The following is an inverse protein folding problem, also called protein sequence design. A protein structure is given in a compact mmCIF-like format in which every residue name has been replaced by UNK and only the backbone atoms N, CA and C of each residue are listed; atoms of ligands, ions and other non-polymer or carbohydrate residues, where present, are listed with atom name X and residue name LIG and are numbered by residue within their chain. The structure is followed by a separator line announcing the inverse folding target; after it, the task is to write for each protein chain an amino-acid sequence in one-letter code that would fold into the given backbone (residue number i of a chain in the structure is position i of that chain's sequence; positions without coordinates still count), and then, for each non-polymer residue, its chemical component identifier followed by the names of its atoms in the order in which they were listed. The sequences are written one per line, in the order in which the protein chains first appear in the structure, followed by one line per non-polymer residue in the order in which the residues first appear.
data_IF_781749321491
#
_entry.id   IF_781749321491
#
_cell.length_a   1.000
_cell.length_b   1.000
_cell.length_c   1.000
_cell.angle_alpha   90.00
_cell.angle_beta   90.00
_cell.angle_gamma   90.00
#
_symmetry.space_group_name_H-M   'P 1'
#
loop_
_entity.id
_entity.type
_entity.pdbx_description
1 polymer ?
#
# COMPACT_ATOMS: atom_id res chain seq x y z
N UNK A 1 -18.62 -4.50 33.23
CA UNK A 1 -17.63 -4.08 31.85
C UNK A 1 -17.56 -2.64 31.99
N UNK A 2 -15.86 -2.45 32.24
CA UNK A 2 -15.48 -1.10 32.42
C UNK A 2 -16.11 -0.27 31.19
N UNK A 3 -17.06 0.95 30.97
CA UNK A 3 -17.27 1.59 29.69
C UNK A 3 -16.07 2.77 29.07
N UNK A 4 -15.14 0.87 28.51
CA UNK A 4 -14.00 1.64 28.27
C UNK A 4 -13.81 1.94 26.52
N UNK A 5 -14.03 3.13 26.64
CA UNK A 5 -13.75 3.54 24.75
C UNK A 5 -12.19 3.40 24.13
N UNK A 6 -12.34 2.97 23.24
CA UNK A 6 -11.22 2.97 22.68
C UNK A 6 -10.47 4.08 21.40
N UNK A 7 -9.49 4.48 21.20
CA UNK A 7 -9.30 5.18 20.40
C UNK A 7 -8.35 5.12 19.66
N UNK A 8 -8.96 5.16 18.10
CA UNK A 8 -8.05 5.40 16.95
C UNK A 8 -7.63 6.45 16.19
N UNK A 9 -6.26 6.33 16.59
CA UNK A 9 -5.68 7.77 16.09
C UNK A 9 -5.44 7.72 14.70
N UNK A 10 -6.07 8.39 13.50
CA UNK A 10 -5.88 8.51 12.19
C UNK A 10 -6.34 7.38 11.44
N UNK A 11 -7.92 7.82 10.68
CA UNK A 11 -8.96 7.03 9.67
C UNK A 11 -8.23 6.59 8.53
N UNK A 12 -7.10 6.30 8.41
CA UNK A 12 -6.59 6.00 7.05
C UNK A 12 -6.54 4.37 7.09
N UNK A 13 -5.93 3.39 6.11
CA UNK A 13 -6.30 1.75 5.83
C UNK A 13 -5.96 1.40 7.56
N UNK A 14 -4.99 1.39 7.66
CA UNK A 14 -4.71 1.15 9.20
C UNK A 14 -5.54 1.06 10.61
N UNK A 15 -6.32 2.19 10.78
CA UNK A 15 -6.84 2.68 11.52
C UNK A 15 -8.15 2.36 11.20
N UNK A 16 -9.02 2.37 10.19
CA UNK A 16 -9.87 1.74 9.96
C UNK A 16 -10.09 0.20 9.40
N UNK A 17 -9.05 -0.53 9.61
CA UNK A 17 -9.02 -2.02 10.01
C UNK A 17 -9.11 -2.11 11.32
N UNK A 18 -8.12 -1.45 11.69
CA UNK A 18 -8.27 -1.65 13.51
C UNK A 18 -9.67 -1.14 14.21
N UNK A 19 -10.09 0.00 13.28
CA UNK A 19 -11.40 0.32 14.40
C UNK A 19 -12.44 -0.97 14.28
N UNK A 20 -12.40 -1.57 12.54
CA UNK A 20 -13.57 -2.63 12.90
C UNK A 20 -13.09 -4.05 13.63
N UNK A 21 -11.80 -4.18 13.70
CA UNK A 21 -11.53 -5.11 14.38
C UNK A 21 -11.83 -5.43 15.55
N UNK A 22 -11.93 -4.37 16.80
CA UNK A 22 -12.09 -3.45 17.75
C UNK A 22 -13.79 -3.59 17.73
N UNK A 23 -14.89 -3.32 17.30
CA UNK A 23 -15.86 -3.37 17.41
C UNK A 23 -17.08 -3.90 16.72
N UNK A 24 -16.45 -5.17 16.15
CA UNK A 24 -16.71 -6.45 15.63
C UNK A 24 -16.67 -7.28 17.19
N UNK A 25 -15.40 -7.16 17.97
CA UNK A 25 -15.55 -7.66 19.08
C UNK A 25 -15.83 -7.02 20.15
N UNK A 26 -16.89 -6.33 20.17
CA UNK A 26 -17.62 -5.40 21.14
C UNK A 26 -16.79 -4.54 21.61
N UNK A 27 -16.13 -3.94 21.11
CA UNK A 27 -15.63 -2.63 21.96
C UNK A 27 -16.72 -1.19 21.14
N UNK A 28 -16.66 -0.21 21.94
CA UNK A 28 -16.64 1.30 21.90
C UNK A 28 -15.50 1.69 20.93
N UNK A 29 -15.61 2.22 19.82
CA UNK A 29 -14.64 3.08 19.48
C UNK A 29 -14.75 4.15 18.93
N UNK A 30 -13.86 4.89 19.19
CA UNK A 30 -13.81 6.34 18.49
C UNK A 30 -12.72 6.93 17.29
N UNK A 31 -12.80 6.94 16.23
CA UNK A 31 -11.79 7.24 14.96
C UNK A 31 -11.71 8.39 14.90
N UNK A 32 -10.64 8.98 15.48
CA UNK A 32 -10.08 10.63 15.25
C UNK A 32 -9.18 10.50 13.86
N UNK A 33 -10.28 11.65 13.07
CA UNK A 33 -9.23 11.77 11.68
C UNK A 33 -8.84 13.62 11.43
N UNK A 34 -7.55 13.50 11.34
CA UNK A 34 -7.53 15.04 11.66
C UNK A 34 -8.26 15.60 10.72
N UNK A 35 -8.25 15.53 9.15
CA UNK A 35 -9.11 16.28 8.10
C UNK A 35 -10.66 16.11 8.20
N UNK A 36 -11.10 17.51 7.80
CA UNK A 36 -10.86 18.23 6.90
C UNK A 36 -9.73 19.45 7.77
N UNK A 37 -9.77 19.23 9.37
CA UNK A 37 -9.58 20.36 9.91
C UNK A 37 -8.26 20.97 9.58
N UNK A 38 -7.34 19.58 9.90
CA UNK A 38 -6.14 19.91 9.68
C UNK A 38 -5.57 19.35 8.51
N UNK A 39 -4.96 19.46 7.06
CA UNK A 39 -4.77 19.00 5.92
C UNK A 39 -3.49 18.13 5.86
N UNK A 40 -3.21 17.34 4.77
CA UNK A 40 -2.20 16.95 4.70
C UNK A 40 -1.58 17.35 3.39
N UNK A 41 -0.20 17.03 2.84
CA UNK A 41 0.34 17.37 1.66
C UNK A 41 -0.27 16.25 0.41
N UNK A 42 -0.63 15.07 1.11
CA UNK A 42 -0.88 13.91 -0.04
C UNK A 42 -2.28 13.60 -0.17
N UNK A 43 -3.08 13.98 0.74
CA UNK A 43 -4.70 13.81 1.05
C UNK A 43 -5.26 14.92 0.34
N UNK A 44 -6.50 15.01 -0.66
CA UNK A 44 -7.22 15.20 -1.58
C UNK A 44 -8.72 15.49 -1.43
N UNK A 45 -8.79 14.77 -0.24
CA UNK A 45 -10.33 14.23 0.19
C UNK A 45 -10.69 14.05 1.44
N UNK A 46 -11.46 14.42 1.91
CA UNK A 46 -11.86 13.89 3.73
C UNK A 46 -12.72 12.34 3.99
N UNK A 47 -12.42 12.01 3.13
CA UNK A 47 -12.34 10.21 3.04
C UNK A 47 -12.07 9.65 3.82
N UNK A 48 -11.94 8.57 4.92
CA UNK A 48 -11.33 7.44 5.71
C UNK A 48 -10.42 6.81 4.21
N UNK A 49 -9.48 6.31 5.17
CA UNK A 49 -9.11 5.19 3.75
C UNK A 49 -8.60 5.40 2.47
N UNK A 50 -8.54 7.00 2.45
CA UNK A 50 -8.10 7.27 0.76
C UNK A 50 -6.45 6.85 0.60
N UNK A 51 -6.82 6.90 -0.89
CA UNK A 51 -5.13 5.90 -1.10
C UNK A 51 -4.54 6.83 -1.90
N UNK A 52 -3.30 7.18 -1.59
CA UNK A 52 -3.14 8.62 -1.82
C UNK A 52 -1.99 8.43 -2.62
N UNK A 53 -1.34 7.37 -2.89
CA UNK A 53 0.12 6.82 -3.57
C UNK A 53 -0.49 6.06 -5.16
N UNK A 54 -0.79 4.99 -5.11
CA UNK A 54 -1.28 3.80 -6.30
C UNK A 54 -2.82 3.64 -6.07
N UNK A 55 -3.47 2.88 -7.37
CA UNK A 55 -5.21 3.02 -6.58
C UNK A 55 -4.82 1.20 -6.26
N UNK A 56 -3.88 0.41 -6.29
CA UNK A 56 -3.37 -1.30 -6.19
C UNK A 56 -2.86 -1.79 -5.39
N UNK A 57 -3.48 -2.40 -4.73
CA UNK A 57 -2.63 -3.29 -3.51
C UNK A 57 -2.01 -4.44 -3.99
N UNK A 58 -1.80 -4.21 -5.29
CA UNK A 58 -0.50 -5.25 -5.87
C UNK A 58 -1.31 -6.55 -6.01
N UNK A 59 -0.31 -7.61 -6.27
CA UNK A 59 -0.96 -8.77 -7.00
C UNK A 59 -1.88 -9.92 -6.07
N UNK A 60 -3.02 -10.24 -6.59
CA UNK A 60 -4.10 -11.42 -6.10
C UNK A 60 -3.39 -13.03 -6.02
N UNK A 61 -2.49 -12.97 -6.90
CA UNK A 61 -1.63 -14.42 -6.72
C UNK A 61 -1.08 -14.76 -5.55
N UNK A 62 -1.72 -16.39 -4.66
CA UNK A 62 -1.09 -16.53 -3.68
C UNK A 62 0.20 -16.79 -3.85
N UNK A 63 1.08 -17.23 -4.84
CA UNK A 63 2.28 -17.74 -5.17
C UNK A 63 3.07 -16.27 -5.47
N UNK A 64 2.56 -15.11 -5.40
CA UNK A 64 3.11 -14.03 -4.72
C UNK A 64 3.16 -13.08 -3.28
N UNK A 65 4.08 -12.80 -2.63
CA UNK A 65 3.74 -12.39 -0.86
C UNK A 65 2.48 -11.28 -0.97
N UNK A 66 2.82 -10.98 -1.73
CA UNK A 66 1.36 -9.91 -1.92
C UNK A 66 -0.43 -9.82 -1.63
N UNK A 67 -0.29 -11.83 -2.51
CA UNK A 67 -1.27 -12.13 -2.74
C UNK A 67 -1.68 -12.94 -1.52
N UNK A 68 -0.49 -13.51 -1.23
CA UNK A 68 -0.47 -14.63 0.14
C UNK A 68 -0.96 -13.98 1.34
N UNK A 69 -0.79 -12.59 1.71
CA UNK A 69 -0.38 -11.70 2.83
C UNK A 69 -2.34 -11.23 3.17
N UNK A 70 -2.44 -11.13 1.36
CA UNK A 70 -3.96 -10.66 1.27
C UNK A 70 -4.86 -11.83 1.64
N UNK A 71 -4.60 -13.20 1.30
CA UNK A 71 -5.73 -14.07 1.46
C UNK A 71 -5.39 -14.72 3.18
N UNK A 72 -4.38 -14.34 3.81
CA UNK A 72 -4.24 -14.44 5.00
C UNK A 72 -5.02 -13.67 6.15
N UNK A 73 -5.01 -12.43 5.25
CA UNK A 73 -6.16 -11.16 6.18
C UNK A 73 -7.40 -11.49 5.74
N UNK A 74 -7.79 -12.02 4.70
CA UNK A 74 -9.55 -12.84 4.38
C UNK A 74 -10.01 -13.41 5.11
N UNK A 75 -9.21 -14.18 5.57
CA UNK A 75 -9.16 -15.41 6.51
C UNK A 75 -9.50 -14.88 8.20
N UNK A 76 -8.78 -14.17 8.29
CA UNK A 76 -9.21 -13.07 9.36
C UNK A 76 -10.43 -11.80 9.14
N UNK A 77 -10.78 -11.50 8.46
CA UNK A 77 -11.96 -10.85 8.43
C UNK A 77 -11.53 -9.44 7.79
N UNK A 78 -10.74 -9.62 7.09
CA UNK A 78 -10.24 -7.66 6.82
C UNK A 78 -11.23 -6.96 6.14
N UNK A 79 -11.57 -5.64 6.66
CA UNK A 79 -12.50 -4.87 5.46
C UNK A 79 -12.26 -3.85 4.52
N UNK A 80 -10.56 -3.81 4.53
CA UNK A 80 -10.16 -3.33 3.58
C UNK A 80 -10.13 -4.08 2.76
N UNK A 81 -9.57 -5.45 2.56
CA UNK A 81 -10.16 -6.59 1.59
C UNK A 81 -11.36 -6.36 1.18
N UNK A 82 -12.38 -6.52 2.04
CA UNK A 82 -13.44 -6.39 1.33
C UNK A 82 -13.90 -5.29 0.06
N UNK A 83 -13.56 -4.32 1.16
CA UNK A 83 -14.16 -2.79 0.42
C UNK A 83 -13.33 -2.90 -0.95
N UNK A 84 -11.60 -3.40 -1.01
CA UNK A 84 -10.99 -3.65 -2.05
C UNK A 84 -11.97 -4.21 -3.05
N UNK A 85 -12.68 -5.64 -2.87
CA UNK A 85 -13.16 -6.59 -3.74
C UNK A 85 -14.24 -5.34 -4.20
N UNK A 86 -15.19 -4.69 -3.32
CA UNK A 86 -16.41 -3.76 -4.05
C UNK A 86 -15.69 -2.78 -4.82
N UNK A 87 -14.64 -2.46 -4.67
CA UNK A 87 -14.23 -1.39 -5.83
C UNK A 87 -13.34 -1.65 -7.03
N UNK A 88 -13.16 -2.73 -7.07
CA UNK A 88 -12.46 -3.21 -7.91
C UNK A 88 -12.52 -2.91 -9.72
N UNK A 89 -11.27 -2.72 -10.18
CA UNK A 89 -11.25 -2.30 -11.43
C UNK A 89 -10.48 -3.19 -12.40
N UNK A 90 -10.24 -3.08 -13.93
CA UNK A 90 -9.29 -3.91 -14.32
C UNK A 90 -8.24 -3.83 -13.93
N UNK A 91 -7.36 -4.24 -13.76
CA UNK A 91 -5.78 -4.62 -13.36
C UNK A 91 -5.08 -5.94 -13.66
N UNK A 92 -5.54 -6.82 -14.57
CA UNK A 92 -4.72 -7.99 -14.53
C UNK A 92 -4.34 -8.79 -13.87
N UNK A 93 -3.16 -9.23 -13.02
CA UNK A 93 -2.80 -9.76 -11.86
C UNK A 93 -3.01 -8.83 -10.68
N UNK A 94 -3.53 -7.78 -10.40
CA UNK A 94 -3.09 -6.98 -9.60
C UNK A 94 -4.72 -6.77 -9.20
N UNK A 95 -4.79 -6.38 -7.63
CA UNK A 95 -6.27 -5.91 -7.23
C UNK A 95 -5.86 -4.58 -7.44
N UNK A 96 -6.24 -3.85 -8.16
CA UNK A 96 -6.65 -2.33 -8.56
C UNK A 96 -8.08 -1.99 -8.19
N UNK A 97 -8.40 -0.64 -8.16
CA UNK A 97 -9.65 -0.13 -7.45
C UNK A 97 -9.96 1.35 -7.99
N UNK A 98 -11.24 1.31 -8.11
CA UNK A 98 -11.29 3.00 -7.55
C UNK A 98 -11.74 3.52 -6.46
N UNK A 99 -10.77 4.49 -6.48
CA UNK A 99 -10.25 5.27 -4.93
C UNK A 99 -11.59 5.60 -4.44
N UNK A 100 -12.43 5.97 -5.16
CA UNK A 100 -13.34 6.80 -4.52
C UNK A 100 -14.34 5.90 -4.09
N UNK A 101 -14.93 4.82 -4.63
CA UNK A 101 -15.72 3.82 -4.87
C UNK A 101 -15.01 3.11 -3.32
N UNK A 102 -13.77 2.73 -3.16
CA UNK A 102 -12.92 2.22 -2.38
C UNK A 102 -13.32 2.64 -1.04
N UNK A 103 -12.70 4.41 -0.86
CA UNK A 103 -13.40 4.96 0.36
C UNK A 103 -13.80 5.26 0.83
N UNK A 104 -15.59 5.66 0.03
CA UNK A 104 -16.75 5.33 0.02
C UNK A 104 -17.13 4.02 0.62
N UNK A 105 -16.41 2.73 0.20
CA UNK A 105 -16.91 1.51 0.83
C UNK A 105 -17.18 1.23 2.49
N UNK A 106 -15.25 1.43 2.30
CA UNK A 106 -14.66 2.04 3.94
C UNK A 106 -15.93 2.70 5.10
N UNK A 107 -15.67 3.82 4.76
CA UNK A 107 -16.51 5.02 5.41
C UNK A 107 -17.65 4.46 5.56
N UNK A 108 -18.82 4.13 5.09
CA UNK A 108 -20.25 4.10 5.15
C UNK A 108 -19.91 2.63 5.69
N UNK A 109 -19.04 1.60 5.85
CA UNK A 109 -19.33 0.83 6.45
C UNK A 109 -18.68 0.70 8.29
N UNK A 110 -17.72 1.79 8.10
CA UNK A 110 -17.71 2.24 9.93
C UNK A 110 -18.79 3.18 10.27
N UNK A 111 -19.10 3.99 9.63
CA UNK A 111 -20.09 5.04 9.76
C UNK A 111 -21.70 4.30 10.57
N UNK A 112 -21.85 2.83 9.55
CA UNK A 112 -22.55 2.28 9.89
C UNK A 112 -23.12 1.06 11.12
N UNK A 113 -21.85 1.44 11.57
CA UNK A 113 -21.54 0.16 12.80
C UNK A 113 -21.91 1.03 13.70
N UNK A 114 -22.92 0.34 14.79
CA UNK A 114 -23.61 1.21 15.97
C UNK A 114 -22.25 1.33 16.72
N UNK A 115 -21.15 0.59 17.18
CA UNK A 115 -20.29 0.87 18.23
C UNK A 115 -18.47 1.49 17.63
N UNK A 116 -18.88 1.86 16.55
CA UNK A 116 -17.92 3.19 15.76
C UNK A 116 -18.44 4.65 15.70
N UNK A 117 -17.64 5.52 16.22
CA UNK A 117 -17.78 6.97 16.54
C UNK A 117 -16.47 7.84 15.36
N UNK A 118 -16.79 8.32 14.34
CA UNK A 118 -16.31 9.43 13.68
C UNK A 118 -15.91 10.55 14.33
N UNK A 119 -14.79 11.42 14.55
CA UNK A 119 -14.74 12.44 15.61
C UNK A 119 -13.57 12.98 14.09
N UNK A 120 -13.51 14.59 13.58
CA UNK A 120 -12.87 15.11 13.35
C UNK A 120 -12.19 16.37 13.78
N UNK A 121 -10.69 15.96 13.67
CA UNK A 121 -9.79 16.90 14.91
C UNK A 121 -9.11 16.40 14.76
N UNK A 122 -7.75 17.21 15.27
CA UNK A 122 -6.11 16.78 15.58
C UNK A 122 -6.15 15.66 17.15
N UNK A 123 -5.46 14.87 16.88
CA UNK A 123 -4.91 14.50 18.58
C UNK A 123 -3.57 14.70 18.65
N UNK A 124 -3.24 15.43 19.70
CA UNK A 124 -1.99 16.10 19.74
C UNK A 124 -1.39 15.60 20.88
N UNK A 125 -1.92 14.45 21.79
CA UNK A 125 -1.16 13.21 22.83
C UNK A 125 -1.75 12.17 22.73
N UNK A 126 -1.37 11.33 23.20
CA UNK A 126 -1.32 9.83 23.00
C UNK A 126 -2.14 9.17 24.47
N UNK A 127 -3.25 8.76 23.29
CA UNK A 127 -5.12 8.38 23.86
C UNK A 127 -3.99 6.67 24.77
N UNK A 128 -4.92 6.44 25.64
CA UNK A 128 -4.90 4.86 26.28
C UNK A 128 -6.03 4.55 26.82
N UNK A 129 -6.71 3.19 26.77
CA UNK A 129 -5.93 2.67 25.33
C UNK A 129 -5.94 3.28 23.79
N UNK A 130 -5.57 3.03 22.71
CA UNK A 130 -5.44 3.16 21.76
C UNK A 130 -5.04 2.19 20.57
N UNK A 131 -5.04 2.90 19.88
CA UNK A 131 -4.11 2.78 18.25
C UNK A 131 -3.75 3.49 17.23
N UNK A 132 -2.76 3.91 17.28
CA UNK A 132 -2.09 5.17 16.69
C UNK A 132 -1.71 4.28 15.21
N UNK A 133 -2.29 5.00 14.61
CA UNK A 133 -2.70 4.53 13.09
C UNK A 133 -2.62 5.84 11.97
N UNK A 134 -1.51 6.80 12.07
CA UNK A 134 -1.44 7.88 11.47
C UNK A 134 -0.94 7.38 10.27
N UNK A 135 -0.26 6.95 9.93
CA UNK A 135 0.48 6.67 8.81
C UNK A 135 1.68 7.64 8.30
N UNK A 136 2.13 7.70 7.30
CA UNK A 136 3.52 8.51 7.22
C UNK A 136 3.51 10.06 7.24
N UNK A 137 2.45 10.74 7.52
CA UNK A 137 2.21 12.09 7.97
C UNK A 137 1.63 12.41 9.01
N UNK A 138 2.04 11.94 10.09
CA UNK A 138 2.17 12.21 11.07
C UNK A 138 1.83 13.72 11.32
N UNK A 139 1.07 14.35 12.36
CA UNK A 139 1.04 15.94 12.77
C UNK A 139 2.25 15.72 13.25
N UNK A 140 3.09 16.96 13.32
CA UNK A 140 4.01 17.41 14.09
C UNK A 140 3.63 17.20 15.55
N UNK A 141 2.55 17.99 16.10
CA UNK A 141 2.47 17.67 17.59
C UNK A 141 2.32 16.48 17.99
N UNK A 142 2.09 15.16 17.37
CA UNK A 142 1.63 14.14 17.63
C UNK A 142 2.82 13.56 17.34
N UNK A 143 3.93 14.11 16.36
CA UNK A 143 5.16 13.34 16.38
C UNK A 143 5.86 13.34 16.93
N UNK A 144 5.98 14.63 18.13
CA UNK A 144 6.36 15.41 19.19
C UNK A 144 6.19 14.60 20.45
N UNK A 145 5.03 14.17 20.08
CA UNK A 145 4.57 13.44 21.53
C UNK A 145 4.91 12.07 21.23
N UNK A 146 5.22 11.63 20.07
CA UNK A 146 5.62 9.97 20.22
C UNK A 146 7.29 10.41 20.08
N UNK A 147 7.77 10.83 19.45
CA UNK A 147 9.63 11.23 19.86
C UNK A 147 9.59 11.00 21.55
N UNK A 148 8.97 12.04 22.17
CA UNK A 148 9.48 12.12 23.54
C UNK A 148 8.74 10.99 24.07
N UNK A 149 7.72 10.38 24.16
CA UNK A 149 7.59 9.04 24.45
C UNK A 149 8.09 8.11 24.46
N UNK A 150 8.67 7.80 23.07
CA UNK A 150 9.77 6.69 22.56
C UNK A 150 11.31 7.10 22.66
N UNK A 151 11.66 7.88 23.18
CA UNK A 151 12.89 8.34 23.61
C UNK A 151 14.12 8.49 22.52
N UNK A 152 13.32 8.02 20.84
CA UNK A 152 14.56 7.91 19.67
C UNK A 152 13.29 9.44 18.66
N UNK A 153 14.57 9.50 17.80
CA UNK A 153 14.41 10.36 16.82
C UNK A 153 13.16 9.35 15.78
N UNK A 154 12.64 10.25 15.06
CA UNK A 154 11.58 9.32 13.73
C UNK A 154 12.29 9.09 12.81
N UNK A 155 12.36 8.11 12.04
CA UNK A 155 13.49 8.06 11.41
C UNK A 155 12.62 8.24 9.69
N UNK A 156 12.87 9.17 8.38
CA UNK A 156 12.27 9.69 7.56
C UNK A 156 12.99 8.68 6.34
N UNK A 157 11.87 8.75 5.50
CA UNK A 157 12.14 8.35 3.67
C UNK A 157 11.48 9.14 3.12
N UNK A 158 11.46 9.34 1.63
CA UNK A 158 10.96 9.79 0.65
C UNK A 158 10.03 8.91 -0.16
N UNK A 159 9.01 9.18 -0.55
CA UNK A 159 7.93 8.58 -1.17
C UNK A 159 7.45 9.30 -2.58
N UNK A 160 7.37 9.00 -3.72
CA UNK A 160 6.66 8.96 -4.57
C UNK A 160 5.57 9.10 -5.60
N UNK A 161 4.64 9.46 -6.49
CA UNK A 161 3.62 9.72 -6.38
C UNK A 161 3.46 9.63 -8.33
N UNK A 162 3.31 8.78 -8.72
CA UNK A 162 2.84 8.69 -10.35
C UNK A 162 1.63 9.46 -10.82
N UNK A 163 2.27 10.21 -11.94
CA UNK A 163 1.38 11.10 -12.38
C UNK A 163 -0.27 10.36 -13.20
N UNK A 164 -1.65 11.24 -13.57
CA UNK A 164 -2.70 10.33 -13.92
C UNK A 164 -2.94 11.22 -14.51
N UNK A 165 -3.53 10.56 -16.33
CA UNK A 165 -3.80 11.38 -17.45
C UNK A 165 -5.40 10.86 -17.72
N UNK A 166 -6.22 11.50 -18.40
CA UNK A 166 -7.23 12.25 -19.10
C UNK A 166 -7.27 10.32 -20.31
N UNK A 167 -8.54 9.83 -20.27
CA UNK A 167 -8.27 8.70 -21.08
C UNK A 167 -8.75 9.12 -22.72
N UNK A 168 -9.77 10.16 -22.86
CA UNK A 168 -9.57 10.73 -24.04
C UNK A 168 -8.74 11.52 -25.04
N UNK A 169 -7.23 12.03 -23.75
CA UNK A 169 -6.45 12.40 -24.30
C UNK A 169 -5.13 11.74 -24.86
N UNK A 170 -5.28 9.94 -24.83
CA UNK A 170 -4.14 9.39 -25.10
C UNK A 170 -4.96 8.87 -26.84
N UNK A 171 -3.31 9.42 -27.33
CA UNK A 171 -3.90 8.50 -28.65
C UNK A 171 -4.32 7.10 -28.94
N UNK A 172 -5.26 6.69 -29.34
CA UNK A 172 -5.77 5.09 -29.26
C UNK A 172 -4.95 4.26 -30.52
N UNK A 173 -4.76 5.63 -31.58
CA UNK A 173 -3.96 4.84 -32.63
C UNK A 173 -2.89 3.76 -32.72
N UNK A 174 -2.06 4.45 -31.56
CA UNK A 174 -0.79 4.50 -31.05
C UNK A 174 -0.82 3.24 -29.88
N UNK A 175 -1.41 3.86 -29.13
CA UNK A 175 -1.52 2.58 -27.62
C UNK A 175 -1.95 1.49 -28.35
N UNK A 176 -1.83 0.55 -27.71
CA UNK A 176 -2.21 -1.00 -27.89
C UNK A 176 -3.14 -1.67 -26.34
N UNK A 177 -4.26 -1.95 -26.29
CA UNK A 177 -4.70 -2.76 -24.82
C UNK A 177 -4.18 -4.40 -24.57
N UNK A 178 -3.61 -4.68 -23.94
CA UNK A 178 -2.95 -6.21 -23.48
C UNK A 178 -2.25 -6.07 -21.64
N UNK A 179 -3.08 -7.42 -21.20
CA UNK A 179 -2.12 -7.45 -19.78
C UNK A 179 -1.00 -8.40 -20.60
N UNK A 180 -0.05 -8.54 -19.48
CA UNK A 180 1.68 -9.20 -20.01
C UNK A 180 1.11 -10.45 -19.58
N UNK A 181 1.89 -11.20 -20.84
CA UNK A 181 2.02 -12.72 -20.49
C UNK A 181 0.14 -13.53 -20.64
N UNK A 182 -1.49 -11.93 -21.13
CA UNK A 182 -2.35 -11.92 -21.07
C UNK A 182 -3.12 -12.08 -20.19
N UNK A 183 -1.82 -12.16 -18.66
CA UNK A 183 -2.80 -12.54 -17.44
C UNK A 183 -3.97 -11.28 -17.28
N UNK A 184 -4.99 -12.22 -16.84
CA UNK A 184 -6.43 -11.38 -16.43
C UNK A 184 -7.27 -12.38 -14.70
N UNK A 185 -7.94 -11.27 -14.45
CA UNK A 185 -8.96 -12.50 -13.65
C UNK A 185 -10.06 -13.03 -13.80
N UNK A 186 -10.24 -11.28 -14.91
CA UNK A 186 -11.69 -12.14 -15.95
C UNK A 186 -11.06 -12.51 -17.44
N UNK A 187 -12.37 -13.32 -18.39
CA UNK A 187 -12.20 -13.46 -19.31
C UNK A 187 -11.42 -12.41 -20.24
N UNK A 188 -12.50 -11.58 -19.94
CA UNK A 188 -12.35 -10.24 -20.74
C UNK A 188 -10.71 -9.61 -20.56
N UNK A 189 -10.58 -9.50 -19.54
CA UNK A 189 -8.71 -8.99 -18.99
C UNK A 189 -8.46 -9.98 -19.88
N UNK A 190 -8.31 -11.33 -20.15
CA UNK A 190 -6.99 -12.21 -20.61
C UNK A 190 -6.97 -11.91 -22.17
N UNK A 191 -8.44 -11.53 -22.51
CA UNK A 191 -8.55 -11.75 -24.15
C UNK A 191 -8.14 -10.07 -24.58
N UNK A 192 -8.89 -9.17 -23.94
CA UNK A 192 -8.63 -7.51 -24.18
C UNK A 192 -7.51 -7.11 -24.13
N UNK A 193 -7.21 -7.39 -23.05
CA UNK A 193 -5.83 -6.86 -21.58
C UNK A 193 -6.85 -5.88 -20.77
N UNK A 194 -6.02 -5.42 -19.18
CA UNK A 194 -6.70 -4.48 -18.48
C UNK A 194 -5.78 -3.39 -18.48
N UNK A 195 -4.07 -3.07 -19.29
CA UNK A 195 -3.58 -2.03 -19.54
C UNK A 195 -3.86 -1.43 -20.72
N UNK A 196 -4.07 -0.17 -20.83
CA UNK A 196 -3.24 0.52 -22.10
C UNK A 196 -1.43 0.29 -22.30
N UNK A 197 -0.92 0.20 -23.76
CA UNK A 197 0.50 0.49 -23.29
C UNK A 197 0.86 0.94 -24.70
N UNK A 198 1.91 1.93 -24.32
CA UNK A 198 2.69 2.92 -25.03
C UNK A 198 3.62 2.25 -25.62
N UNK A 199 3.87 1.95 -26.99
CA UNK A 199 5.34 1.37 -27.32
C UNK A 199 6.52 2.58 -27.62
N UNK A 200 7.51 1.77 -27.56
CA UNK A 200 8.64 2.80 -28.01
C UNK A 200 9.57 1.62 -28.69
N UNK A 201 10.01 2.68 -30.08
CA UNK A 201 11.62 2.25 -30.32
C UNK A 201 12.57 2.78 -29.44
N UNK A 202 13.76 2.15 -29.97
CA UNK A 202 15.36 2.38 -29.82
C UNK A 202 15.37 3.67 -29.40
N UNK A 203 15.15 4.71 -30.36
CA UNK A 203 15.51 6.29 -30.61
C UNK A 203 14.66 6.87 -29.90
N UNK A 204 13.33 6.46 -29.70
CA UNK A 204 12.62 7.37 -28.77
C UNK A 204 12.60 6.93 -26.93
N UNK A 205 13.00 6.04 -26.95
CA UNK A 205 13.37 5.53 -25.60
C UNK A 205 14.76 6.48 -25.38
N UNK A 206 15.57 6.20 -26.45
CA UNK A 206 17.03 6.59 -25.57
C UNK A 206 16.69 8.48 -25.76
N UNK A 207 15.63 9.13 -26.50
CA UNK A 207 15.56 10.38 -26.77
C UNK A 207 14.54 10.81 -25.47
N UNK A 208 13.88 9.98 -25.15
CA UNK A 208 12.73 9.66 -23.82
C UNK A 208 14.41 9.80 -22.20
N UNK A 209 14.66 8.87 -22.18
CA UNK A 209 15.96 9.03 -21.08
C UNK A 209 16.65 10.17 -20.96
N UNK A 210 16.99 10.57 -22.15
CA UNK A 210 17.86 12.20 -22.19
C UNK A 210 16.97 13.42 -21.47
N UNK A 211 15.68 13.49 -22.04
CA UNK A 211 14.49 14.50 -21.95
C UNK A 211 14.64 14.15 -20.01
N UNK A 212 14.84 12.72 -19.72
CA UNK A 212 14.28 12.37 -18.12
C UNK A 212 15.08 13.17 -17.06
N UNK A 213 16.52 13.02 -17.86
CA UNK A 213 17.74 12.92 -16.90
C UNK A 213 17.84 14.64 -16.88
N UNK A 214 17.44 15.50 -17.98
CA UNK A 214 17.56 16.59 -18.05
C UNK A 214 16.22 17.53 -17.52
N UNK A 215 15.72 17.07 -17.21
CA UNK A 215 14.42 17.72 -16.23
C UNK A 215 14.72 18.36 -15.13
N UNK A 216 14.25 19.15 -14.60
CA UNK A 216 14.40 20.22 -13.72
C UNK A 216 13.95 19.63 -12.39
N UNK A 217 14.51 19.27 -11.83
CA UNK A 217 13.99 18.15 -10.02
C UNK A 217 13.32 19.54 -8.77
N UNK A 218 12.75 19.23 -8.48
CA UNK A 218 12.32 19.37 -6.75
C UNK A 218 13.96 19.69 -6.38
N UNK A 219 13.97 20.34 -5.60
CA UNK A 219 15.31 19.94 -4.93
C UNK A 219 15.12 21.10 -3.26
N UNK A 220 15.55 20.35 -2.23
CA UNK A 220 15.46 20.85 -1.20
C UNK A 220 16.67 20.36 -0.17
N UNK A 221 17.30 20.85 0.76
CA UNK A 221 18.49 20.55 1.52
C UNK A 221 17.92 18.76 2.43
N UNK A 222 16.82 18.82 2.49
CA UNK A 222 16.29 17.24 3.08
C UNK A 222 16.55 16.36 1.84
N UNK A 223 15.92 16.69 0.96
CA UNK A 223 16.11 15.54 -0.13
C UNK A 223 17.60 14.41 -0.15
N UNK A 224 18.25 15.38 -0.01
CA UNK A 224 19.72 14.95 -0.07
C UNK A 224 20.17 14.05 0.85
N UNK A 225 19.37 13.92 2.12
CA UNK A 225 19.83 13.05 3.36
C UNK A 225 19.19 11.98 3.75
N UNK A 226 17.86 11.92 3.04
CA UNK A 226 16.97 10.66 3.57
C UNK A 226 16.82 9.71 2.32
N UNK A 227 17.16 8.54 2.61
CA UNK A 227 17.07 7.44 1.40
C UNK A 227 15.70 7.48 0.99
N UNK A 228 15.58 7.43 -0.50
CA UNK A 228 14.43 6.45 -0.97
C UNK A 228 13.82 4.98 -0.74
N UNK A 229 12.46 5.04 -0.48
CA UNK A 229 12.15 3.80 -0.54
C UNK A 229 12.56 3.06 -1.90
N UNK A 230 12.91 2.27 -2.12
CA UNK A 230 13.25 1.41 -3.42
C UNK A 230 11.84 1.19 -4.36
N UNK A 231 11.17 0.57 -3.69
CA UNK A 231 9.51 0.09 -4.26
C UNK A 231 9.18 1.47 -4.77
N UNK A 232 9.12 2.83 -4.68
CA UNK A 232 8.75 4.27 -4.67
C UNK A 232 9.66 4.54 -4.97
N UNK A 233 11.01 4.54 -5.98
CA UNK A 233 12.13 5.21 -6.35
C UNK A 233 11.32 6.31 -7.52
N UNK A 234 11.87 7.57 -7.39
CA UNK A 234 11.35 8.05 -9.06
C UNK A 234 12.11 7.54 -10.44
N UNK A 235 11.22 7.80 -11.05
CA UNK A 235 11.45 6.96 -12.89
C UNK A 235 13.02 8.07 -12.75
N UNK A 236 13.48 8.88 -12.70
CA UNK A 236 14.21 10.07 -12.92
C UNK A 236 15.92 9.38 -12.42
N UNK A 237 15.73 8.81 -10.94
CA UNK A 237 16.81 8.29 -10.61
C UNK A 237 16.84 6.60 -10.75
N UNK A 238 15.77 5.42 -10.93
CA UNK A 238 15.58 4.83 -11.53
C UNK A 238 16.92 5.00 -12.94
N UNK A 239 16.07 5.84 -13.92
CA UNK A 239 17.20 6.24 -15.07
C UNK A 239 19.14 6.50 -14.79
N UNK A 240 19.07 6.97 -13.70
CA UNK A 240 20.37 7.67 -13.48
C UNK A 240 21.37 6.27 -12.90
N UNK A 241 20.72 5.27 -12.21
CA UNK A 241 21.29 4.15 -12.11
C UNK A 241 22.17 3.59 -13.68
N UNK A 242 21.01 4.18 -14.49
CA UNK A 242 21.59 3.39 -16.08
C UNK A 242 20.63 3.80 -16.82
N UNK A 243 21.13 4.18 -18.36
CA UNK A 243 20.35 3.96 -18.83
C UNK A 243 19.50 3.03 -19.62
N UNK A 244 19.65 1.83 -19.17
CA UNK A 244 18.51 0.70 -19.62
C UNK A 244 18.12 -0.01 -18.34
N UNK A 245 18.15 0.83 -17.49
CA UNK A 245 17.92 0.45 -15.97
C UNK A 245 15.73 0.40 -16.04
N UNK A 246 15.10 0.93 -16.79
CA UNK A 246 14.02 1.52 -16.60
C UNK A 246 13.20 0.19 -17.68
N UNK A 247 13.58 -0.03 -18.80
CA UNK A 247 13.49 -1.00 -19.57
C UNK A 247 13.92 -2.67 -18.86
N UNK A 248 14.51 -2.99 -18.41
CA UNK A 248 14.45 -4.02 -17.18
C UNK A 248 13.34 -4.16 -16.02
N UNK A 249 13.01 -2.87 -15.77
CA UNK A 249 11.68 -2.58 -14.85
C UNK A 249 10.91 -1.66 -15.40
N UNK A 250 9.78 -0.70 -14.81
CA UNK A 250 8.54 -0.14 -14.94
C UNK A 250 8.33 -0.47 -16.82
N UNK A 251 9.52 -0.01 -17.53
CA UNK A 251 9.27 0.00 -19.22
C UNK A 251 10.26 -1.28 -19.87
N UNK A 252 9.67 -2.38 -19.04
CA UNK A 252 9.90 -3.74 -19.87
C UNK A 252 9.22 -4.34 -21.22
N UNK A 253 9.60 -4.50 -22.21
CA UNK A 253 8.55 -4.72 -23.27
C UNK A 253 7.97 -6.64 -23.42
N UNK A 254 9.05 -7.32 -22.36
CA UNK A 254 8.89 -8.68 -22.28
C UNK A 254 7.18 -9.15 -22.02
N UNK A 255 6.58 -10.05 -22.32
CA UNK A 255 5.17 -10.55 -22.42
C UNK A 255 4.31 -9.55 -22.61
N UNK A 256 4.43 -8.34 -23.78
CA UNK A 256 3.35 -7.50 -24.25
C UNK A 256 3.74 -7.65 -25.62
N UNK A 257 3.11 -8.24 -26.66
CA UNK A 257 3.36 -8.11 -28.27
C UNK A 257 2.51 -7.18 -28.82
N UNK A 258 2.80 -6.16 -29.51
CA UNK A 258 1.98 -5.25 -29.93
C UNK A 258 1.12 -5.71 -31.24
N UNK A 259 -0.42 -6.18 -31.23
CA UNK A 259 -1.26 -6.87 -31.75
C UNK A 259 -1.87 -6.54 -33.24
N UNK A 260 -0.92 -5.16 -33.40
CA UNK A 260 -1.02 -4.11 -35.10
C UNK A 260 0.06 -4.75 -35.94
N UNK A 261 1.46 -5.14 -34.92
CA UNK A 261 2.62 -5.16 -35.81
C UNK A 261 3.11 -6.62 -35.41
N UNK A 262 2.61 -7.31 -34.54
CA UNK A 262 3.18 -8.72 -34.24
C UNK A 262 4.75 -8.88 -33.58
N UNK A 263 5.00 -7.71 -33.30
CA UNK A 263 6.01 -7.38 -33.07
C UNK A 263 6.59 -7.17 -31.62
N UNK A 264 7.52 -7.29 -30.96
CA UNK A 264 7.45 -6.75 -29.24
C UNK A 264 8.38 -5.68 -29.37
N UNK A 265 8.23 -4.34 -28.78
CA UNK A 265 9.01 -2.91 -28.57
C UNK A 265 9.80 -3.22 -27.71
N UNK A 266 10.79 -1.92 -28.48
CA UNK A 266 11.85 -1.87 -27.68
C UNK A 266 11.48 -1.55 -26.03
N UNK A 267 10.80 -0.47 -25.79
CA UNK A 267 10.37 -0.85 -23.97
C UNK A 267 9.08 -0.56 -24.17
N UNK A 268 8.24 -0.45 -23.38
CA UNK A 268 7.19 -0.07 -23.16
C UNK A 268 6.47 0.56 -21.79
N UNK A 269 5.37 1.90 -21.85
CA UNK A 269 4.97 2.59 -20.76
C UNK A 269 3.48 2.11 -20.83
N UNK A 270 3.42 1.41 -19.24
CA UNK A 270 2.05 0.63 -19.05
C UNK A 270 0.75 1.87 -18.47
N UNK A 271 -0.10 2.17 -18.80
CA UNK A 271 -0.77 2.80 -18.09
C UNK A 271 -2.01 1.88 -17.68
N UNK A 272 -2.61 2.36 -16.42
CA UNK A 272 -3.14 1.40 -15.66
C UNK A 272 -4.71 2.15 -15.50
N UNK A 273 -5.83 1.91 -14.91
CA UNK A 273 -7.07 2.52 -15.02
C UNK A 273 -7.21 2.79 -13.53
N UNK A 274 -7.97 4.06 -13.51
CA UNK A 274 -7.97 4.18 -11.85
C UNK A 274 -9.17 4.81 -11.34
N UNK A 275 -10.13 4.17 -11.96
CA UNK A 275 -11.80 4.41 -11.60
C UNK A 275 -12.66 3.16 -12.55
N UNK A 276 -13.90 3.60 -12.11
CA UNK A 276 -14.60 1.91 -12.93
C UNK A 276 -15.15 2.75 -14.09
N UNK A 277 -15.02 4.01 -14.49
CA UNK A 277 -15.26 4.67 -16.06
C UNK A 277 -14.58 4.44 -16.91
N UNK A 278 -13.29 4.15 -16.54
CA UNK A 278 -12.31 3.96 -17.32
C UNK A 278 -11.51 5.60 -18.16
N UNK A 279 -12.32 6.63 -17.37
CA UNK A 279 -11.74 8.11 -17.56
C UNK A 279 -10.44 8.50 -17.42
N UNK A 280 -9.55 7.71 -16.31
CA UNK A 280 -8.77 8.25 -15.66
C UNK A 280 -6.96 7.43 -15.90
N UNK A 281 -6.23 7.22 -15.91
CA UNK A 281 -5.32 6.22 -16.49
C UNK A 281 -3.81 7.11 -15.83
N UNK A 282 -3.47 5.89 -14.63
CA UNK A 282 -2.26 6.35 -14.27
C UNK A 282 -1.17 5.42 -14.95
N UNK A 283 0.25 6.80 -14.99
CA UNK A 283 1.15 5.92 -15.43
C UNK A 283 1.80 5.11 -14.68
N UNK A 284 2.45 3.72 -14.79
CA UNK A 284 2.71 2.57 -14.08
C UNK A 284 4.33 2.69 -13.73
N UNK A 285 4.58 3.01 -12.46
CA UNK A 285 5.89 3.18 -12.68
C UNK A 285 6.71 4.20 -12.55
N UNK A 286 5.86 5.74 -12.75
CA UNK A 286 6.45 6.72 -13.47
C UNK A 286 5.98 7.88 -11.89
N UNK A 287 6.43 7.32 -10.84
CA UNK A 287 6.71 8.24 -9.21
C UNK A 287 8.04 9.00 -9.78
N UNK A 288 7.74 10.32 -9.39
CA UNK A 288 8.36 11.53 -9.54
C UNK A 288 8.92 12.66 -8.69
N UNK A 289 10.19 13.28 -8.99
CA UNK A 289 10.06 14.80 -8.39
C UNK A 289 10.14 15.59 -9.28
N UNK A 290 10.06 15.41 -10.40
CA UNK A 290 10.00 16.38 -12.02
C UNK A 290 9.40 17.53 -11.76
N UNK A 291 9.62 19.07 -11.78
CA UNK A 291 8.94 19.64 -11.27
C UNK A 291 8.04 20.02 -12.69
N UNK A 292 6.60 20.33 -12.60
CA UNK A 292 4.85 19.94 -13.12
C UNK A 292 5.61 20.42 -14.70
N UNK A 293 5.51 21.39 -15.02
CA UNK A 293 5.77 21.31 -16.71
C UNK A 293 7.37 20.53 -17.51
N UNK A 294 8.01 20.16 -16.61
CA UNK A 294 9.09 18.65 -17.41
C UNK A 294 8.07 17.64 -17.00
N UNK A 295 7.02 17.22 -16.22
CA UNK A 295 6.79 16.33 -15.93
C UNK A 295 5.65 16.45 -17.37
N UNK A 296 5.28 17.52 -17.79
CA UNK A 296 4.47 17.44 -18.90
C UNK A 296 5.16 17.22 -20.35
N UNK A 297 6.75 18.01 -20.10
CA UNK A 297 7.23 18.10 -21.38
C UNK A 297 7.55 17.05 -21.44
N UNK A 298 8.34 16.08 -20.79
CA UNK A 298 8.85 14.59 -20.58
C UNK A 298 8.10 13.84 -21.41
N UNK A 299 7.28 13.63 -20.12
CA UNK A 299 5.96 12.12 -20.46
C UNK A 299 5.45 12.47 -21.86
N UNK A 300 4.99 13.68 -22.12
CA UNK A 300 4.26 14.22 -23.69
C UNK A 300 5.43 13.45 -24.95
N UNK A 301 6.27 13.41 -24.22
CA UNK A 301 6.99 12.70 -25.40
C UNK A 301 7.37 10.94 -25.61
N UNK A 302 6.63 10.35 -24.75
CA UNK A 302 5.89 9.26 -24.84
C UNK A 302 4.92 9.17 -25.69
N UNK A 303 5.04 8.09 -26.63
CA UNK A 303 4.52 7.81 -28.12
C UNK A 303 2.95 7.12 -27.18
N UNK A 304 1.67 8.15 -28.04
CA UNK A 304 0.45 7.72 -27.46
C UNK A 304 0.19 8.91 -26.41
N UNK A 305 0.88 9.98 -25.86
CA UNK A 305 0.70 10.65 -24.88
C UNK A 305 0.75 12.30 -25.32
N UNK A 306 1.08 12.36 -26.46
CA UNK A 306 1.74 13.40 -27.10
C UNK A 306 0.26 14.81 -26.74
N UNK A 307 -0.56 14.80 -26.54
CA UNK A 307 -1.37 15.13 -25.79
C UNK A 307 -1.85 15.29 -25.09
N UNK A 308 -1.46 14.23 -23.94
CA UNK A 308 -1.85 13.67 -22.23
C UNK A 308 -2.32 15.57 -21.75
N UNK A 309 -3.54 14.81 -20.79
CA UNK A 309 -4.09 15.77 -19.92
C UNK A 309 -3.57 15.32 -18.49
N UNK A 310 -3.03 16.28 -18.58
CA UNK A 310 -2.76 15.52 -16.60
C UNK A 310 -4.04 15.71 -15.58
N UNK A 311 -4.58 14.93 -15.05
CA UNK A 311 -5.64 15.33 -14.69
C UNK A 311 -4.77 14.99 -12.62
N UNK A 312 -3.98 14.77 -13.07
CA UNK A 312 -3.03 15.03 -11.83
C UNK A 312 -1.47 14.45 -11.74
N UNK A 313 -0.65 15.31 -11.28
CA UNK A 313 0.85 15.07 -11.79
C UNK A 313 1.51 14.66 -10.40
N UNK A 314 2.85 14.28 -10.60
CA UNK A 314 4.01 13.46 -9.76
C UNK A 314 3.78 14.56 -8.68
N UNK A 315 4.26 13.87 -7.93
CA UNK A 315 4.66 14.99 -6.21
C UNK A 315 5.61 13.50 -5.29
N UNK A 316 6.30 14.06 -4.42
CA UNK A 316 7.12 13.51 -3.83
C UNK A 316 6.76 14.05 -2.16
N UNK A 317 7.14 13.13 -1.38
CA UNK A 317 6.35 13.08 -0.15
C UNK A 317 7.61 12.60 1.08
N UNK A 318 7.46 13.16 2.52
CA UNK A 318 8.80 13.32 3.35
C UNK A 318 7.45 12.20 4.37
N UNK A 319 8.36 10.82 4.53
CA UNK A 319 7.40 9.91 5.24
C UNK A 319 8.08 9.72 6.34
N UNK A 320 7.07 10.04 7.22
CA UNK A 320 7.78 9.21 8.91
C UNK A 320 7.32 7.86 9.64
N UNK A 321 8.23 7.31 10.00
CA UNK A 321 8.51 5.85 11.18
C UNK A 321 9.23 6.15 12.12
N UNK A 322 8.69 4.63 12.66
CA UNK A 322 9.59 5.09 14.35
C UNK A 322 10.16 3.59 13.68
N UNK A 323 11.43 3.87 14.69
CA UNK A 323 12.36 2.15 14.74
C UNK A 323 11.64 1.60 15.44
N UNK A 324 11.10 0.61 14.76
CA UNK A 324 10.02 -0.63 15.86
C UNK A 324 10.79 -1.59 16.72
N UNK A 325 11.68 -2.10 16.02
CA UNK A 325 12.35 -2.96 16.58
C UNK A 325 13.23 -2.37 17.84
N UNK A 326 13.76 -1.26 17.52
CA UNK A 326 14.35 -0.13 19.08
C UNK A 326 13.39 0.24 20.23
N UNK A 327 12.36 0.71 19.83
CA UNK A 327 11.30 1.43 20.04
C UNK A 327 9.90 0.52 20.50
N UNK A 328 9.29 -0.37 20.14
CA UNK A 328 8.33 -0.83 20.23
C UNK A 328 8.50 -2.62 21.10
N UNK A 329 7.55 -2.92 21.56
CA UNK A 329 7.11 -4.39 22.38
C UNK A 329 6.84 -5.27 20.91
N UNK A 330 7.04 -6.83 20.65
CA UNK A 330 6.85 -7.72 19.45
C UNK A 330 5.74 -7.50 19.16
N UNK A 331 4.31 -7.16 20.00
CA UNK A 331 2.97 -6.87 19.62
C UNK A 331 3.04 -5.29 18.82
N UNK A 332 4.20 -4.91 18.81
CA UNK A 332 4.06 -3.34 18.37
C UNK A 332 3.08 -2.25 19.05
N UNK A 333 3.20 -2.63 20.67
CA UNK A 333 2.82 -1.60 21.45
C UNK A 333 3.83 -0.99 22.11
N UNK A 334 3.61 0.31 22.36
CA UNK A 334 4.21 1.24 23.66
C UNK A 334 5.38 0.26 24.88
N UNK A 335 6.57 0.29 25.27
CA UNK A 335 6.70 -0.30 26.56
C UNK A 335 6.50 -0.13 27.40
N UNK A 336 5.90 1.16 27.43
CA UNK A 336 5.81 1.45 29.31
C UNK A 336 4.37 1.30 29.22
N UNK A 337 3.21 1.09 27.76
CA UNK A 337 1.76 1.00 27.98
C UNK A 337 1.65 -0.11 27.01
N UNK A 338 1.18 -1.24 27.34
CA UNK A 338 0.49 -2.19 26.54
C UNK A 338 -0.52 -2.50 26.05
N UNK A 339 -1.18 -1.32 26.11
CA UNK A 339 -3.01 -0.86 26.03
C UNK A 339 -2.87 0.31 24.77
N UNK A 340 -1.64 0.59 24.07
CA UNK A 340 -0.87 1.49 23.03
C UNK A 340 -0.43 0.72 22.10
N UNK A 341 -0.82 0.60 20.89
CA UNK A 341 -0.55 0.10 19.35
C UNK A 341 0.10 0.75 18.68
N UNK A 342 1.17 0.78 17.93
CA UNK A 342 1.04 1.41 16.82
C UNK A 342 0.81 0.37 15.32
N UNK A 343 0.27 0.87 14.49
CA UNK A 343 -0.55 0.19 13.07
C UNK A 343 -0.03 0.91 11.97
N UNK A 344 0.22 0.63 10.73
CA UNK A 344 -0.02 0.70 9.32
C UNK A 344 1.89 1.30 9.44
N UNK A 345 1.65 2.10 8.44
CA UNK A 345 3.16 2.53 7.73
C UNK A 345 4.02 3.24 8.77
N UNK A 346 3.80 3.64 9.88
CA UNK A 346 4.54 4.42 10.85
C UNK A 346 5.01 3.78 11.67
N UNK A 347 4.81 1.93 11.76
CA UNK A 347 5.90 1.08 12.40
C UNK A 347 6.78 0.60 11.50
N UNK A 348 7.07 1.17 10.40
CA UNK A 348 7.74 0.79 9.25
C UNK A 348 7.58 -0.43 8.21
N UNK A 349 6.15 -0.70 8.01
CA UNK A 349 5.95 -1.47 7.17
C UNK A 349 5.46 -0.49 5.62
N UNK A 350 6.11 -0.82 4.76
CA UNK A 350 5.30 -0.03 3.52
C UNK A 350 4.56 -1.13 2.50
N UNK A 351 3.45 -0.26 2.10
CA UNK A 351 2.47 -0.75 0.99
C UNK A 351 1.08 -0.81 2.04
N UNK A 352 -0.03 -0.48 1.05
CA UNK A 352 -1.18 -0.59 1.87
C UNK A 352 -2.04 -1.90 2.56
N UNK A 353 -1.26 -2.93 1.68
CA UNK A 353 -2.04 -4.43 2.12
C UNK A 353 -1.20 -4.76 3.54
N UNK A 354 0.07 -4.26 3.86
CA UNK A 354 1.35 -4.48 4.88
C UNK A 354 0.34 -3.51 6.42
N UNK A 355 0.21 -2.04 5.84
CA UNK A 355 -0.47 -0.92 6.73
C UNK A 355 -2.07 -1.74 7.22
N UNK A 356 -2.54 -2.30 6.85
CA UNK A 356 -4.20 -3.12 6.46
C UNK A 356 -3.94 -3.98 7.44
N UNK A 357 -2.94 -4.70 7.50
CA UNK A 357 -2.39 -6.60 8.00
C UNK A 357 -2.17 -5.90 9.59
N UNK A 358 -1.21 -4.91 9.93
CA UNK A 358 -1.16 -4.57 10.97
C UNK A 358 -2.02 -3.92 11.57
N UNK A 359 -2.92 -2.67 11.00
CA UNK A 359 -4.12 -2.41 11.71
C UNK A 359 -5.01 -3.18 12.34
N UNK A 360 -5.42 -5.05 11.20
CA UNK A 360 -5.96 -5.50 11.86
C UNK A 360 -5.33 -6.29 12.70
N UNK A 361 -3.98 -6.89 12.87
CA UNK A 361 -3.38 -7.35 13.72
C UNK A 361 -3.48 -6.70 15.26
N UNK A 362 -3.47 -5.19 15.08
CA UNK A 362 -3.33 -4.25 16.54
C UNK A 362 -5.26 -4.46 16.95
N UNK A 363 -5.85 -4.01 15.86
CA UNK A 363 -7.69 -4.73 16.59
C UNK A 363 -7.61 -5.41 17.16
N UNK A 364 -7.16 -6.77 16.97
CA UNK A 364 -7.48 -7.98 17.59
C UNK A 364 -6.78 -8.17 18.40
N UNK A 365 -5.32 -7.63 18.76
CA UNK A 365 -4.12 -7.82 20.45
C UNK A 365 -4.82 -6.79 21.27
N UNK A 366 -5.23 -5.75 20.65
CA UNK A 366 -6.09 -4.55 21.85
C UNK A 366 -7.10 -5.01 21.99
N UNK A 367 -7.72 -5.84 21.40
CA UNK A 367 -9.41 -6.53 22.12
C UNK A 367 -8.67 -7.57 22.88
N UNK A 368 -8.11 -8.42 22.86
CA UNK A 368 -7.67 -9.31 23.53
C UNK A 368 -7.09 -9.01 24.65
N UNK A 369 -5.97 -7.99 25.12
CA UNK A 369 -5.20 -7.07 25.98
C UNK A 369 -6.66 -6.36 27.00
N UNK A 370 -7.86 -6.51 26.58
CA UNK A 370 -8.95 -5.10 27.22
C UNK A 370 -9.58 -6.18 28.10
N UNK A 371 -9.66 -7.56 27.11
CA UNK A 371 -10.06 -8.71 27.90
C UNK A 371 -9.47 -9.71 28.56
N UNK A 372 -8.29 -8.84 29.54
CA UNK A 372 -7.30 -9.65 30.27
C UNK A 372 -6.31 -11.17 29.62
N UNK A 373 -6.68 -10.90 28.18
CA UNK A 373 -5.53 -11.91 27.85
C UNK A 373 -4.28 -11.23 27.38
N UNK A 374 -3.31 -11.88 26.36
CA UNK A 374 -1.81 -11.58 26.07
C UNK A 374 -2.07 -11.22 24.60
N UNK A 375 -1.34 -10.25 23.56
CA UNK A 375 -1.21 -10.40 22.46
C UNK A 375 -0.68 -11.75 21.96
N UNK A 376 -1.28 -11.83 20.92
CA UNK A 376 -0.42 -13.23 19.60
C UNK A 376 -0.66 -12.18 18.53
N UNK A 377 0.57 -13.23 17.98
CA UNK A 377 1.41 -12.98 16.71
C UNK A 377 1.40 -14.27 15.84
N UNK A 378 0.74 -14.29 14.65
CA UNK A 378 0.71 -15.70 13.64
C UNK A 378 2.40 -15.88 13.71
N UNK A 379 2.44 -17.16 13.55
CA UNK A 379 4.13 -18.05 13.45
C UNK A 379 4.58 -17.37 12.12
N UNK A 380 5.95 -17.15 11.71
CA UNK A 380 6.64 -16.72 11.03
C UNK A 380 6.95 -17.66 9.85
N UNK A 381 5.85 -18.83 9.41
CA UNK A 381 5.74 -19.19 8.74
C UNK A 381 4.64 -18.95 7.49
N UNK A 382 3.68 -17.81 8.49
CA UNK A 382 3.03 -17.13 7.45
C UNK A 382 3.74 -15.81 6.79
N UNK A 383 2.91 -14.79 6.15
CA UNK A 383 3.50 -13.67 5.39
C UNK A 383 3.38 -12.79 6.13
N UNK A 384 2.02 -12.64 7.67
CA UNK A 384 1.71 -11.42 8.36
C UNK A 384 2.46 -11.76 9.87
N UNK A 385 3.13 -13.00 10.16
CA UNK A 385 3.83 -13.42 11.20
C UNK A 385 5.55 -13.04 11.06
N UNK A 386 5.49 -13.14 9.53
CA UNK A 386 7.22 -13.05 8.72
C UNK A 386 7.37 -11.66 9.26
N UNK A 387 6.66 -10.97 8.42
CA UNK A 387 6.29 -8.89 8.53
C UNK A 387 6.46 -8.48 10.15
N UNK A 388 5.88 -9.21 11.13
CA UNK A 388 6.10 -8.77 12.32
C UNK A 388 7.32 -9.36 13.11
N UNK A 389 7.83 -10.56 12.72
CA UNK A 389 9.42 -10.45 12.62
C UNK A 389 10.12 -9.61 12.13
N UNK A 390 10.23 -9.66 11.21
CA UNK A 390 11.05 -8.28 10.75
C UNK A 390 11.27 -7.32 11.12
N UNK A 391 9.65 -6.51 11.76
CA UNK A 391 9.59 -5.32 12.39
C UNK A 391 9.94 -5.86 14.00
N UNK A 392 10.42 -6.72 14.83
CA UNK A 392 10.73 -6.78 15.85
C UNK A 392 12.82 -6.81 15.88
N UNK A 393 12.74 -7.93 15.11
CA UNK A 393 14.33 -8.35 15.09
C UNK A 393 15.28 -7.88 13.96
N UNK A 394 14.74 -7.12 12.81
CA UNK A 394 15.66 -6.21 12.04
C UNK A 394 16.57 -5.45 13.12
N UNK A 395 17.82 -5.28 12.54
CA UNK A 395 18.85 -4.31 13.21
C UNK A 395 18.56 -2.80 13.07
N UNK A 396 18.46 -2.46 14.45
CA UNK A 396 17.64 -1.42 14.67
C UNK A 396 18.63 -0.50 13.62
N UNK A 397 20.14 -0.59 13.63
CA UNK A 397 21.10 0.19 12.97
C UNK A 397 20.83 0.44 11.63
N UNK A 398 20.13 -0.47 10.56
CA UNK A 398 19.83 -0.60 9.62
C UNK A 398 18.88 -0.41 9.24
N UNK A 399 17.61 -0.62 10.03
CA UNK A 399 15.97 -0.63 10.02
C UNK A 399 15.47 0.28 9.12
N UNK A 400 14.96 -0.26 8.07
CA UNK A 400 14.16 -0.14 6.96
C UNK A 400 13.08 -0.23 6.34
N UNK A 401 11.87 1.03 5.82
CA UNK A 401 10.12 0.28 5.74
C UNK A 401 10.66 -1.11 4.39
N UNK A 402 9.65 -2.10 5.02
CA UNK A 402 9.37 -3.63 4.57
C UNK A 402 8.49 -3.44 4.03
N UNK A 403 8.29 -4.03 2.68
CA UNK A 403 6.53 -4.61 2.19
C UNK A 403 6.95 -6.62 2.18
N UNK A 404 5.76 -7.09 1.67
CA UNK A 404 5.85 -8.65 1.96
C UNK A 404 6.67 -9.25 0.87
N UNK A 405 7.13 -10.13 0.86
CA UNK A 405 8.45 -10.56 0.07
C UNK A 405 8.55 -12.27 1.00
N UNK A 406 8.34 -13.14 0.10
CA UNK A 406 8.93 -14.25 0.51
C UNK A 406 10.63 -14.68 1.27
N UNK A 407 11.13 -13.36 1.25
CA UNK A 407 12.55 -13.77 2.06
C UNK A 407 12.23 -13.71 3.17
N UNK A 408 11.39 -13.26 3.70
CA UNK A 408 10.97 -12.85 5.07
C UNK A 408 10.16 -13.99 5.72
N UNK A 409 10.09 -15.26 4.81
CA UNK A 409 9.02 -16.41 5.43
C UNK A 409 10.30 -17.49 6.11
N UNK A 410 9.97 -18.52 7.39
CA UNK A 410 10.85 -19.57 7.38
C UNK A 410 10.70 -20.62 6.16
N UNK A 411 12.12 -21.09 5.92
CA UNK A 411 12.48 -21.99 5.27
C UNK A 411 11.49 -23.15 4.99
N UNK A 412 11.28 -23.54 3.85
CA UNK A 412 10.68 -24.80 3.77
C UNK A 412 11.22 -26.24 4.37
N UNK A 413 10.51 -27.55 5.01
CA UNK A 413 11.29 -28.11 5.97
C UNK A 413 12.13 -29.34 4.64
N UNK A 414 11.69 -28.75 3.32
CA UNK A 414 12.30 -29.52 2.67
C UNK A 414 12.55 -29.03 1.40
N UNK A 415 13.81 -28.58 0.85
CA UNK A 415 14.17 -28.15 -0.32
C UNK A 415 13.57 -28.02 -1.43
N UNK A 416 12.92 -27.40 -1.96
CA UNK A 416 12.31 -27.48 -3.21
C UNK A 416 13.00 -26.22 -4.38
N UNK A 417 13.39 -26.67 -5.72
CA UNK A 417 14.79 -26.21 -6.48
C UNK A 417 13.83 -25.05 -7.56
N UNK A 418 12.57 -25.88 -7.47
CA UNK A 418 11.79 -25.34 -8.66
C UNK A 418 11.10 -24.19 -7.81
N UNK A 419 11.38 -22.75 -8.63
CA UNK A 419 10.99 -21.49 -7.91
C UNK A 419 9.62 -21.32 -7.74
N UNK A 420 8.50 -21.71 -8.56
CA UNK A 420 6.99 -21.67 -8.82
C UNK A 420 6.44 -22.55 -7.86
N UNK A 421 6.81 -23.98 -7.72
CA UNK A 421 6.25 -25.19 -6.40
C UNK A 421 7.13 -24.18 -5.18
N UNK A 422 8.22 -23.85 -5.34
CA UNK A 422 8.89 -23.49 -3.95
C UNK A 422 7.41 -22.06 -3.11
N UNK A 423 7.41 -21.04 -3.66
CA UNK A 423 6.32 -20.44 -3.56
C UNK A 423 4.75 -21.31 -3.20
N UNK A 424 4.60 -22.32 -4.30
CA UNK A 424 3.18 -22.86 -3.68
C UNK A 424 3.37 -23.53 -2.53
N UNK A 425 4.52 -24.24 -2.58
CA UNK A 425 4.31 -24.12 -1.28
C UNK A 425 4.71 -23.87 0.04
N UNK A 426 5.69 -22.53 -0.25
CA UNK A 426 5.24 -21.88 0.63
C UNK A 426 3.69 -21.20 1.43
N UNK A 427 2.65 -20.62 -0.39
CA UNK A 427 1.37 -20.31 0.26
C UNK A 427 0.65 -21.18 0.98
N UNK A 428 0.77 -22.69 0.18
CA UNK A 428 -0.07 -23.61 1.11
C UNK A 428 0.44 -24.07 3.03
N UNK A 429 1.35 -24.04 3.33
CA UNK A 429 2.20 -24.12 4.12
C UNK A 429 1.07 -22.50 5.09
N UNK A 430 1.41 -21.39 4.69
CA UNK A 430 0.88 -19.92 5.60
C UNK A 430 -0.06 -19.74 5.56
N UNK A 431 -1.11 -20.48 4.59
CA UNK A 431 -2.64 -21.02 5.05
C UNK A 431 -3.04 -21.80 5.73
N UNK A 432 -2.50 -22.73 5.70
CA UNK A 432 -2.78 -24.04 6.94
C UNK A 432 -2.64 -23.56 8.58
N UNK A 433 -1.01 -22.93 8.37
CA UNK A 433 -0.92 -22.14 9.47
C UNK A 433 -1.14 -20.87 10.23
N UNK A 434 -1.61 -20.05 9.51
CA UNK A 434 -2.72 -19.06 9.66
C UNK A 434 -4.19 -19.41 10.03
N UNK A 435 -4.75 -20.51 9.63
CA UNK A 435 -6.17 -21.30 10.08
C UNK A 435 -5.84 -21.90 11.23
N UNK A 436 -4.89 -22.77 11.11
CA UNK A 436 -4.21 -23.50 12.83
C UNK A 436 -4.33 -22.08 13.77
N UNK A 437 -3.00 -21.52 13.73
CA UNK A 437 -3.42 -20.34 14.89
C UNK A 437 -4.85 -19.44 14.57
N UNK A 438 -5.46 -19.07 14.31
CA UNK A 438 -6.68 -18.69 14.39
C UNK A 438 -7.84 -19.18 14.98
N UNK A 439 -7.56 -21.11 14.75
CA UNK A 439 -8.32 -22.17 15.82
C UNK A 439 -7.86 -21.61 17.31
N UNK A 440 -6.25 -21.83 17.37
CA UNK A 440 -5.68 -22.18 18.69
C UNK A 440 -6.00 -20.73 19.59
N UNK A 441 -6.16 -19.61 18.76
CA UNK A 441 -6.77 -18.61 19.72
C UNK A 441 -7.71 -18.27 19.70
N UNK A 442 -9.11 -19.12 19.13
CA UNK A 442 -10.28 -18.03 19.33
C UNK A 442 -10.60 -17.25 18.45
N UNK A 443 -10.07 -17.04 17.16
CA UNK A 443 -10.09 -15.27 16.75
C UNK A 443 -10.84 -15.87 15.38
N UNK A 444 -12.73 -15.52 16.12
CA UNK A 444 -13.16 -15.55 14.49
C UNK A 444 -13.05 -13.87 13.84
N UNK A 445 -13.40 -14.61 12.42
CA UNK A 445 -13.40 -13.80 11.36
C UNK A 445 -14.45 -12.52 11.55
N UNK A 446 -14.30 -11.59 11.35
CA UNK A 446 -14.87 -9.99 11.91
C UNK A 446 -15.35 -10.01 10.17
N UNK A 447 -16.31 -10.44 9.58
CA UNK A 447 -17.05 -10.73 8.30
C UNK A 447 -17.94 -9.68 8.10
N UNK A 448 -16.94 -8.41 7.37
CA UNK A 448 -17.65 -7.62 6.44
C UNK A 448 -19.16 -7.66 5.48
N UNK A 449 -19.46 -8.70 5.69
CA UNK A 449 -20.86 -9.60 5.13
C UNK A 449 -22.40 -9.37 5.21
N UNK A 450 -22.20 -9.34 6.72
CA UNK A 450 -24.05 -9.48 7.27
C UNK A 450 -24.03 -8.30 8.00
N UNK A 451 -24.85 -7.60 7.34
CA UNK A 451 -25.82 -6.43 7.79
C UNK A 451 -26.88 -7.51 8.55
N UNK A 452 -27.20 -8.20 9.84
CA UNK A 452 -28.09 -7.94 10.51
C UNK A 452 -28.99 -6.78 10.75
N UNK A 453 -29.77 -6.85 9.66
CA UNK A 453 -31.06 -6.20 9.65
C UNK A 453 -31.67 -5.98 11.41
#
# INVERSE_FOLDING_TARGET
MSDTRVTIVGGGLAGSEAAWQLAERGHDVTVHEMRPVVKTAAHHTESLAELVCSNTFKSTDTSNAHGLLKAEMRALGSLILWAADEARVPGGAALAVDRIVFASAVQSRLEAHPRISIERGEITTIPSPSVIATGPLTSDALATALRARLGVDALSFYDAIAPVIAYDSIDHDVVFKASRYGKGETEAEREEGAYLNCPMSREQYESFIDALLAGDKYQGHAFDEAPYFEGCLPVEEMAARGRETLRFGPLKPVGLRDPRTGRDAYAVVQLRQEDRAGRMWNLVGFQTRLRIGDQERVFRSIPGLANAEFLRHGSIHRNSYVNSPASLTPALTLRDDGQVFLAGQITGVEGYTESSATGLLAGINLSRVLNGGEPVIPPATTMLGALYRYLREADPAHFQPMNANFGLLDELPKPERDKRRKRERFAARALADIESWQREHSLDAALPGAVTT
#
